data_IF_388928636270
#
_entry.id   IF_388928636270
#
_cell.length_a   1.000
_cell.length_b   1.000
_cell.length_c   1.000
_cell.angle_alpha   90.00
_cell.angle_beta   90.00
_cell.angle_gamma   90.00
#
_symmetry.space_group_name_H-M   'P 1'
#
loop_
_entity.id
_entity.type
_entity.pdbx_description
1 polymer ?
#
# COMPACT_ATOMS: atom_id res chain seq x y z
N UNK A 1 18.24 -12.38 7.60
CA UNK A 1 17.42 -11.70 8.25
C UNK A 1 16.31 -11.91 7.28
N UNK A 2 15.09 -12.81 7.77
CA UNK A 2 14.10 -13.27 6.89
C UNK A 2 12.99 -11.73 6.81
N UNK A 3 12.14 -11.45 5.69
CA UNK A 3 11.29 -10.19 5.87
C UNK A 3 10.10 -10.83 5.19
N UNK A 4 9.07 -11.25 5.63
CA UNK A 4 7.94 -11.81 5.44
C UNK A 4 7.14 -10.92 5.31
N UNK A 5 6.43 -10.60 3.74
CA UNK A 5 5.24 -9.50 3.43
C UNK A 5 4.22 -10.62 3.81
N UNK A 6 3.05 -9.88 4.69
CA UNK A 6 1.76 -10.48 5.06
C UNK A 6 0.98 -9.60 4.72
N UNK A 7 -0.34 -10.75 3.69
CA UNK A 7 -1.83 -10.06 3.14
C UNK A 7 -2.41 -11.09 4.34
N UNK A 8 -3.54 -10.11 4.92
CA UNK A 8 -4.36 -11.39 6.11
C UNK A 8 -5.54 -10.74 4.87
N UNK A 9 -6.67 -12.28 4.92
CA UNK A 9 -7.77 -12.27 4.08
C UNK A 9 -8.51 -11.11 4.29
N UNK A 10 -8.32 -10.41 5.58
CA UNK A 10 -9.07 -9.20 5.71
C UNK A 10 -8.38 -7.89 5.81
N UNK A 11 -8.17 -7.00 4.42
CA UNK A 11 -7.34 -5.99 4.12
C UNK A 11 -8.03 -4.67 3.90
N UNK A 12 -7.60 -3.82 4.72
CA UNK A 12 -7.09 -2.90 5.65
C UNK A 12 -7.59 -2.76 6.47
N UNK A 13 -7.79 -2.54 7.62
CA UNK A 13 -8.48 -1.86 9.03
C UNK A 13 -8.53 -0.34 8.99
N UNK A 14 -7.59 0.73 7.50
CA UNK A 14 -7.85 2.03 7.73
C UNK A 14 -8.23 2.41 6.17
N UNK A 15 -9.83 2.09 6.23
CA UNK A 15 -11.02 2.20 5.36
C UNK A 15 -10.67 3.76 5.39
N UNK A 16 -10.47 4.40 5.76
CA UNK A 16 -10.16 5.87 5.74
C UNK A 16 -9.35 6.50 5.19
N UNK A 17 -8.08 6.21 5.43
CA UNK A 17 -6.79 6.58 4.28
C UNK A 17 -7.20 6.38 3.15
N UNK A 18 -6.39 7.72 2.37
CA UNK A 18 -5.85 6.86 0.44
C UNK A 18 -5.04 6.34 0.75
N UNK A 19 -5.07 5.68 -0.13
CA UNK A 19 -4.15 4.52 -0.99
C UNK A 19 -2.42 5.23 -0.88
N UNK A 20 -2.46 5.99 -1.28
CA UNK A 20 -1.16 7.06 -0.92
C UNK A 20 -0.54 7.58 0.48
N UNK A 21 -1.41 7.50 1.33
CA UNK A 21 -1.87 7.47 2.73
C UNK A 21 -0.78 6.48 3.36
N UNK A 22 -1.91 5.51 3.07
CA UNK A 22 -1.46 3.94 3.64
C UNK A 22 -0.26 3.13 3.09
N UNK A 23 -0.22 3.50 1.85
CA UNK A 23 1.49 2.82 1.42
C UNK A 23 2.54 3.88 2.00
N UNK A 24 2.54 4.97 1.96
CA UNK A 24 3.65 5.69 2.44
C UNK A 24 3.64 5.49 4.17
N UNK A 25 2.43 5.24 5.44
CA UNK A 25 2.39 4.75 6.47
C UNK A 25 2.45 3.53 6.44
N UNK A 26 2.86 2.36 5.73
CA UNK A 26 3.56 1.32 5.96
C UNK A 26 4.96 1.75 5.67
N UNK A 27 5.45 2.03 4.75
CA UNK A 27 6.38 2.52 4.39
C UNK A 27 7.45 2.71 5.42
N UNK A 28 6.59 4.12 6.06
CA UNK A 28 7.63 3.93 7.40
C UNK A 28 7.49 3.15 8.38
N UNK A 29 6.74 2.39 8.80
CA UNK A 29 6.62 1.31 9.84
C UNK A 29 7.54 0.59 9.92
N UNK A 30 7.88 0.09 8.43
CA UNK A 30 8.89 -0.91 8.19
C UNK A 30 9.94 -0.49 7.88
N UNK A 31 10.46 1.26 8.48
CA UNK A 31 11.97 2.18 8.65
C UNK A 31 12.33 2.51 7.58
N UNK A 32 11.25 2.81 6.72
CA UNK A 32 12.02 3.26 5.14
C UNK A 32 11.85 5.05 5.51
N UNK A 33 12.84 5.72 5.00
CA UNK A 33 12.65 7.24 5.46
C UNK A 33 13.16 8.25 4.33
N UNK A 34 12.45 9.45 4.56
CA UNK A 34 12.94 10.56 3.38
C UNK A 34 12.55 10.05 1.99
N UNK A 35 13.69 10.12 0.97
CA UNK A 35 12.81 10.10 -0.55
C UNK A 35 12.99 8.46 -0.36
N UNK A 36 13.45 7.73 -0.24
CA UNK A 36 12.85 5.93 -0.32
C UNK A 36 11.85 5.67 0.30
N UNK A 37 11.30 6.63 1.12
CA UNK A 37 9.65 5.82 1.03
C UNK A 37 9.00 6.45 -0.38
N UNK A 38 9.23 7.86 -1.29
CA UNK A 38 8.48 7.96 -2.20
C UNK A 38 9.01 7.16 -3.80
N UNK A 39 10.54 7.13 -3.52
CA UNK A 39 10.61 5.67 -4.76
C UNK A 39 9.73 4.70 -4.43
N UNK A 40 9.84 3.70 -3.22
CA UNK A 40 9.13 2.36 -2.70
C UNK A 40 7.48 2.61 -3.12
N UNK A 41 7.43 3.68 -2.86
CA UNK A 41 5.81 3.64 -2.53
C UNK A 41 5.39 4.26 -4.56
N UNK A 42 6.07 4.46 -5.11
CA UNK A 42 5.76 4.60 -6.71
C UNK A 42 6.23 3.45 -7.10
N UNK A 43 7.19 2.71 -7.05
CA UNK A 43 7.67 1.41 -7.35
C UNK A 43 6.28 0.30 -7.53
N UNK A 44 5.97 0.79 -5.93
CA UNK A 44 4.36 -0.63 -5.79
C UNK A 44 3.58 0.02 -6.16
N UNK A 45 2.91 1.50 -6.26
CA UNK A 45 2.05 1.90 -7.04
C UNK A 45 2.23 1.56 -8.21
N UNK A 46 2.76 1.55 -9.03
CA UNK A 46 2.86 1.27 -10.63
C UNK A 46 2.85 -0.61 -10.66
N UNK A 47 3.30 -1.37 -10.05
CA UNK A 47 3.61 -2.93 -9.63
C UNK A 47 2.25 -3.08 -9.57
N UNK A 48 1.67 -2.82 -8.67
CA UNK A 48 0.18 -3.17 -8.45
C UNK A 48 -0.83 -2.54 -9.24
N UNK A 49 -0.59 -1.60 -9.84
CA UNK A 49 -1.33 -0.68 -11.28
C UNK A 49 -2.47 0.03 -10.21
N UNK A 50 -2.06 0.89 -9.32
CA UNK A 50 -2.89 1.47 -8.25
C UNK A 50 -2.90 3.18 -8.54
N UNK A 51 -2.52 3.49 -10.18
CA UNK A 51 -2.83 4.61 -10.12
C UNK A 51 -3.83 5.64 -10.63
N UNK A 52 -4.89 4.97 -10.83
CA UNK A 52 -5.78 5.41 -10.88
C UNK A 52 -7.12 5.44 -9.53
N UNK A 53 -6.93 4.72 -8.82
CA UNK A 53 -7.45 4.47 -7.59
C UNK A 53 -6.15 5.61 -6.71
N UNK A 54 -5.10 5.73 -6.43
CA UNK A 54 -4.03 6.21 -5.67
C UNK A 54 -4.29 7.05 -4.52
N UNK A 55 -5.24 8.02 -5.29
CA UNK A 55 -5.58 9.33 -4.20
C UNK A 55 -7.00 9.08 -4.00
N UNK A 56 -7.32 7.84 -3.67
CA UNK A 56 -9.05 7.80 -3.24
C UNK A 56 -8.86 6.52 -1.92
N UNK A 57 -9.72 6.96 -0.90
CA UNK A 57 -9.91 6.24 -0.20
C UNK A 57 -10.34 4.94 -0.30
N UNK A 58 -9.48 4.12 0.45
CA UNK A 58 -9.65 2.58 0.80
C UNK A 58 -10.31 1.83 0.50
N UNK A 59 -11.69 2.31 1.50
CA UNK A 59 -12.62 1.55 1.70
C UNK A 59 -13.64 1.61 0.01
N UNK A 60 -13.63 2.90 -0.42
CA UNK A 60 -14.09 2.81 -1.80
C UNK A 60 -13.92 2.32 -3.03
N UNK A 61 -12.58 1.48 -2.78
CA UNK A 61 -12.42 0.69 -3.65
C UNK A 61 -12.94 -1.00 -3.89
N UNK A 62 -13.25 -0.78 -5.28
CA UNK A 62 -13.33 -2.64 -5.54
C UNK A 62 -12.53 -3.91 -4.72
N UNK A 63 -13.28 -4.92 -4.87
CA UNK A 63 -12.68 -6.01 -3.87
C UNK A 63 -11.13 -6.29 -4.43
N UNK A 64 -11.14 -6.12 -5.64
CA UNK A 64 -9.82 -6.42 -6.76
C UNK A 64 -9.15 -5.05 -6.50
N UNK A 65 -9.51 -4.01 -6.02
CA UNK A 65 -8.22 -2.93 -5.70
C UNK A 65 -7.88 -3.42 -4.11
N UNK A 66 -8.86 -3.47 -3.56
CA UNK A 66 -8.13 -3.65 -2.33
C UNK A 66 -7.45 -5.03 -2.42
N UNK A 67 -7.36 -5.71 -2.97
CA UNK A 67 -6.33 -6.88 -3.03
C UNK A 67 -5.15 -6.18 -2.95
N UNK A 68 -5.34 -5.79 -4.58
CA UNK A 68 -3.70 -5.19 -4.48
C UNK A 68 -3.03 -4.19 -4.07
N UNK A 69 -3.64 -3.44 -2.91
CA UNK A 69 -3.50 -2.42 -2.25
C UNK A 69 -2.67 -3.38 -0.98
N UNK A 70 -3.24 -4.40 -0.73
CA UNK A 70 -3.12 -5.30 -0.11
C UNK A 70 -1.51 -6.26 -0.20
N UNK A 71 -1.61 -6.89 -1.95
CA UNK A 71 -0.47 -6.88 -2.12
C UNK A 71 0.69 -5.48 -2.03
N UNK A 72 0.75 -4.46 -2.66
CA UNK A 72 1.45 -3.41 -2.57
C UNK A 72 1.60 -3.18 -1.08
N UNK A 73 1.32 -3.00 0.04
CA UNK A 73 1.95 -3.13 1.10
C UNK A 73 2.87 -4.62 1.91
N UNK A 74 2.39 -5.23 0.52
CA UNK A 74 2.96 -6.74 1.46
C UNK A 74 4.61 -6.59 0.39
N UNK A 75 4.89 -6.32 -0.49
CA UNK A 75 5.95 -6.11 -1.18
C UNK A 75 6.84 -4.61 -0.54
N UNK A 76 6.54 -3.96 -0.01
CA UNK A 76 6.94 -2.44 0.87
C UNK A 76 8.43 -2.88 1.47
#
# INVERSE_FOLDING_TARGET
KAAIGYLPEGAPTYGDMRVSAFLRFIAQIRGFNGAEIGRRVDRVREMAALDEVFDRPVETLSKGFKRRVGLAQAIL
#
